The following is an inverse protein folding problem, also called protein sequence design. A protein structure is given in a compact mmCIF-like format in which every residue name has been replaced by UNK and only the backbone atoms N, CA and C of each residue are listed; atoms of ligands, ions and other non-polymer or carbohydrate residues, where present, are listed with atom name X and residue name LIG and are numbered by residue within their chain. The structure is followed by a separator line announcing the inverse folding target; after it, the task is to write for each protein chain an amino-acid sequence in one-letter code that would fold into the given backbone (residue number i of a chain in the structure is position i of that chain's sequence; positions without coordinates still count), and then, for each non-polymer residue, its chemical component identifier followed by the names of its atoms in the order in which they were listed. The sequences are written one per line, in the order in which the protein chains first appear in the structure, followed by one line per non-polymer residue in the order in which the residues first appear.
data_IF_578465355073
#
_entry.id   IF_578465355073
#
_cell.length_a   1.000
_cell.length_b   1.000
_cell.length_c   1.000
_cell.angle_alpha   90.00
_cell.angle_beta   90.00
_cell.angle_gamma   90.00
#
_symmetry.space_group_name_H-M   'P 1'
#
loop_
_entity.id
_entity.type
_entity.pdbx_description
1 polymer ?
#
# COMPACT_ATOMS: atom_id res chain seq x y z
N UNK A 1 3.20 -19.83 0.82
CA UNK A 1 2.72 -18.56 0.93
C UNK A 1 3.30 -17.88 -0.49
N UNK A 2 1.93 -16.88 -0.34
CA UNK A 2 3.01 -15.77 -1.81
C UNK A 2 3.11 -14.77 -0.86
N UNK A 3 4.41 -13.99 -0.68
CA UNK A 3 4.69 -12.81 -0.24
C UNK A 3 4.90 -11.90 -1.29
N UNK A 4 4.89 -10.57 -0.55
CA UNK A 4 5.16 -9.61 -1.37
C UNK A 4 5.16 -8.48 -1.00
N UNK A 5 6.10 -7.53 -1.47
CA UNK A 5 6.36 -5.77 -0.84
C UNK A 5 5.63 -4.71 -1.99
N UNK A 6 5.83 -3.99 -1.40
CA UNK A 6 5.05 -2.43 -2.00
C UNK A 6 5.99 -1.57 -1.49
N UNK A 7 5.99 -0.13 -2.04
CA UNK A 7 6.45 0.75 -1.74
C UNK A 7 5.73 1.42 -2.12
N UNK A 8 4.66 2.79 -1.29
CA UNK A 8 3.77 3.56 -2.41
C UNK A 8 3.10 4.67 -1.22
N UNK A 9 2.47 5.16 -1.42
CA UNK A 9 1.77 6.50 -1.10
C UNK A 9 0.47 6.52 -0.57
N UNK A 10 0.17 6.50 0.54
CA UNK A 10 -1.42 6.52 0.86
C UNK A 10 -2.70 7.04 0.15
N UNK A 11 -3.47 6.36 -0.53
CA UNK A 11 -4.56 7.62 -1.22
C UNK A 11 -5.41 7.82 -0.26
N UNK A 12 -5.72 7.52 1.46
CA UNK A 12 -6.22 8.12 2.17
C UNK A 12 -6.45 7.98 3.62
N UNK A 13 -6.52 8.82 4.59
CA UNK A 13 -6.41 8.33 5.76
C UNK A 13 -6.25 6.62 6.27
N UNK A 14 -5.27 5.90 6.96
CA UNK A 14 -5.84 4.60 7.23
C UNK A 14 -6.59 4.84 8.65
N UNK A 15 -7.36 3.52 7.93
CA UNK A 15 -8.58 3.63 9.39
C UNK A 15 -8.53 1.88 10.09
N UNK A 16 -8.91 2.34 11.22
CA UNK A 16 -8.75 1.02 12.00
C UNK A 16 -10.59 0.61 11.68
N UNK A 17 -10.66 -1.02 11.66
CA UNK A 17 -11.50 -1.28 11.64
C UNK A 17 -11.81 -2.58 12.55
N UNK A 18 -12.99 -3.22 12.76
CA UNK A 18 -12.56 -4.24 13.67
C UNK A 18 -13.69 -5.33 13.23
N UNK A 19 -13.15 -6.55 13.17
CA UNK A 19 -14.18 -7.79 12.72
C UNK A 19 -13.58 -8.82 13.21
N UNK A 20 -15.08 -9.26 14.01
CA UNK A 20 -15.06 -10.19 14.90
C UNK A 20 -14.23 -10.35 15.86
N UNK A 21 -14.18 -8.83 16.31
CA UNK A 21 -13.18 -8.69 18.00
C UNK A 21 -11.97 -8.52 17.44
N UNK A 22 -11.71 -8.12 16.20
CA UNK A 22 -9.85 -8.08 16.02
C UNK A 22 -9.95 -6.85 15.40
N UNK A 23 -9.07 -5.93 15.70
CA UNK A 23 -9.29 -4.54 15.27
C UNK A 23 -7.79 -5.10 14.32
N UNK A 24 -8.21 -4.00 12.85
CA UNK A 24 -7.20 -4.11 12.00
C UNK A 24 -7.04 -2.46 11.51
N UNK A 25 -5.72 -2.48 10.80
CA UNK A 25 -5.54 -1.09 9.60
C UNK A 25 -5.87 -1.21 9.01
N UNK A 26 -7.08 -0.12 8.16
CA UNK A 26 -6.87 -0.79 6.72
C UNK A 26 -6.42 0.56 6.14
N UNK A 27 -5.76 0.09 4.35
CA UNK A 27 -5.50 1.93 4.14
C UNK A 27 -5.25 1.15 2.39
N UNK A 28 -5.34 2.18 1.15
CA UNK A 28 -4.90 1.81 0.43
C UNK A 28 -3.42 2.24 -0.02
N UNK A 29 -2.44 1.75 -0.82
CA UNK A 29 -1.44 2.36 -1.30
C UNK A 29 -1.53 2.47 -2.90
N UNK A 30 -0.71 3.27 -2.88
CA UNK A 30 -0.82 3.81 -4.62
C UNK A 30 0.87 3.61 -5.23
N UNK A 31 0.97 2.67 -5.91
CA UNK A 31 1.95 2.49 -6.57
C UNK A 31 2.40 2.87 -8.07
N UNK A 32 2.68 3.77 -8.36
CA UNK A 32 3.38 3.98 -9.86
C UNK A 32 4.06 3.50 -10.83
N UNK A 33 3.93 2.84 -11.52
CA UNK A 33 4.67 2.00 -12.71
C UNK A 33 4.46 2.72 -13.78
N UNK A 34 6.13 2.13 -14.37
CA UNK A 34 6.16 2.83 -16.01
C UNK A 34 5.59 1.09 -16.82
N UNK A 35 5.04 1.51 -17.74
CA UNK A 35 4.99 0.19 -18.21
C UNK A 35 4.58 0.97 -20.05
N UNK A 36 5.22 -0.13 -20.97
CA UNK A 36 5.40 0.16 -22.23
C UNK A 36 4.20 -0.51 -22.88
N UNK A 37 3.52 0.56 -23.34
CA UNK A 37 2.58 0.40 -24.55
C UNK A 37 2.68 -0.36 -25.74
N UNK A 38 1.43 -0.58 -26.23
CA UNK A 38 2.12 -1.36 -27.62
C UNK A 38 2.46 -0.57 -28.72
N UNK A 39 2.29 0.71 -28.43
CA UNK A 39 3.25 1.60 -29.50
C UNK A 39 4.30 2.00 -29.18
N UNK A 40 4.89 1.14 -28.16
CA UNK A 40 6.59 1.79 -28.01
C UNK A 40 6.57 2.54 -26.64
N UNK A 41 5.76 3.46 -26.71
CA UNK A 41 5.57 4.56 -25.59
C UNK A 41 5.60 3.95 -24.14
N UNK A 42 6.09 4.42 -23.25
CA UNK A 42 6.01 4.44 -21.99
C UNK A 42 5.01 4.89 -21.41
N UNK A 43 4.03 4.43 -20.85
CA UNK A 43 3.20 5.01 -19.89
C UNK A 43 3.38 5.21 -18.28
N UNK A 44 2.85 6.09 -17.80
CA UNK A 44 3.31 5.77 -16.05
C UNK A 44 1.76 5.78 -15.75
N UNK A 45 1.19 4.45 -14.98
CA UNK A 45 -0.09 4.15 -14.36
C UNK A 45 -0.02 3.77 -13.04
N UNK A 46 -1.03 4.22 -12.17
CA UNK A 46 -0.99 4.05 -11.15
C UNK A 46 -1.77 2.73 -10.43
N UNK A 47 -1.12 1.95 -9.67
CA UNK A 47 -1.79 0.06 -9.27
C UNK A 47 -1.88 0.53 -8.05
N UNK A 48 -3.33 0.20 -7.43
CA UNK A 48 -3.79 0.24 -6.01
C UNK A 48 -3.28 -1.10 -5.13
N UNK A 49 -2.90 -1.09 -4.23
CA UNK A 49 -2.96 -2.37 -3.73
C UNK A 49 -3.67 -2.09 -2.23
N UNK A 50 -4.31 -2.93 -1.54
CA UNK A 50 -5.46 -2.71 -0.83
C UNK A 50 -4.49 -3.70 0.64
N UNK A 51 -4.34 -2.58 1.58
CA UNK A 51 -3.35 -3.20 3.24
C UNK A 51 -4.54 -3.58 4.47
N UNK A 52 -4.12 -4.27 4.78
CA UNK A 52 -4.57 -4.96 5.62
C UNK A 52 -4.14 -5.15 7.04
N UNK A 53 -3.49 -5.39 8.05
CA UNK A 53 -2.38 -4.98 9.07
C UNK A 53 -3.40 -4.93 10.56
N UNK A 54 -2.97 -6.14 10.94
CA UNK A 54 -3.78 -6.60 12.37
C UNK A 54 -3.06 -5.96 13.46
N UNK A 55 -4.07 -5.10 14.73
CA UNK A 55 -3.57 -4.40 15.61
C UNK A 55 -4.66 -3.04 15.26
N UNK A 56 -4.20 -2.26 15.86
CA UNK A 56 -3.92 -1.06 15.92
C UNK A 56 -3.54 0.34 15.26
N UNK A 57 -2.40 0.05 15.12
CA UNK A 57 -1.44 0.66 14.35
C UNK A 57 -0.48 1.48 15.02
N UNK A 58 -0.67 1.12 16.27
CA UNK A 58 0.24 1.74 17.50
C UNK A 58 0.73 3.09 17.24
N UNK A 59 2.41 3.22 17.42
CA UNK A 59 2.68 4.69 16.88
C UNK A 59 2.57 5.29 15.58
N UNK A 60 2.36 4.04 14.81
CA UNK A 60 2.24 4.59 13.35
C UNK A 60 0.92 5.05 12.26
N UNK A 61 -0.16 5.10 13.56
CA UNK A 61 -1.07 4.85 13.20
C UNK A 61 -1.81 6.64 12.29
N UNK A 62 -1.23 7.55 13.37
CA UNK A 62 -1.42 9.63 13.50
C UNK A 62 -0.55 9.51 12.25
N UNK A 63 0.38 8.95 11.92
CA UNK A 63 1.03 8.94 10.65
C UNK A 63 0.82 8.47 9.09
N UNK A 64 -0.21 7.54 9.08
CA UNK A 64 -0.49 6.76 8.18
C UNK A 64 -2.08 7.69 7.67
N UNK A 65 -1.29 8.93 6.79
CA UNK A 65 -2.32 9.80 6.68
C UNK A 65 -2.31 10.12 4.86
N UNK A 66 -3.28 10.75 4.22
CA UNK A 66 -3.09 10.52 2.96
C UNK A 66 -1.52 11.13 2.19
N UNK A 67 -0.85 10.25 1.26
CA UNK A 67 0.23 10.93 0.87
C UNK A 67 0.67 10.60 1.57
N UNK A 68 1.03 9.83 2.68
CA UNK A 68 2.55 9.24 3.66
C UNK A 68 3.12 8.10 2.54
N UNK A 69 4.41 8.45 2.95
CA UNK A 69 4.92 7.33 1.53
C UNK A 69 5.16 5.91 2.74
N UNK A 70 4.92 4.66 2.12
CA UNK A 70 5.04 3.52 2.99
C UNK A 70 5.53 2.22 2.09
N UNK A 71 6.21 1.90 3.23
CA UNK A 71 6.70 0.25 2.82
C UNK A 71 5.57 -0.60 3.53
N UNK A 72 5.08 -1.70 2.92
CA UNK A 72 4.58 -2.77 3.39
C UNK A 72 4.89 -4.10 2.67
N UNK A 73 5.21 -4.94 3.58
CA UNK A 73 5.23 -6.30 3.23
C UNK A 73 4.46 -7.32 4.06
N UNK A 74 4.14 -8.08 3.37
CA UNK A 74 3.07 -9.12 4.04
C UNK A 74 2.53 -10.57 2.60
N UNK A 75 1.77 -10.92 3.01
CA UNK A 75 1.12 -12.13 2.43
C UNK A 75 0.35 -11.37 1.22
N UNK A 76 0.85 -11.74 0.03
CA UNK A 76 -0.38 -11.22 -1.23
C UNK A 76 -1.35 -12.13 -1.32
N UNK A 77 -2.76 -11.60 -1.21
CA UNK A 77 -3.67 -12.15 -1.52
C UNK A 77 -4.60 -11.09 -3.21
N UNK A 78 -3.96 -12.09 -4.20
CA UNK A 78 -5.19 -11.63 -4.92
C UNK A 78 -6.29 -12.17 -5.22
N UNK A 79 -7.44 -11.17 -5.84
CA UNK A 79 -8.71 -11.15 -5.78
C UNK A 79 -9.51 -10.87 -6.70
N UNK A 80 -9.69 -12.00 -7.88
CA UNK A 80 -10.70 -12.17 -9.00
C UNK A 80 -12.03 -11.37 -8.92
N UNK A 81 -12.26 -10.57 -9.54
CA UNK A 81 -13.86 -10.40 -9.86
C UNK A 81 -14.14 -10.04 -10.87
N UNK A 82 -15.45 -10.12 -11.43
CA UNK A 82 -16.14 -10.13 -12.38
C UNK A 82 -17.03 -8.46 -11.90
N UNK A 83 -17.27 -7.84 -12.88
CA UNK A 83 -18.00 -6.68 -12.42
C UNK A 83 -19.45 -6.62 -13.64
N UNK A 84 -20.37 -5.61 -13.84
CA UNK A 84 -21.22 -5.68 -13.70
C UNK A 84 -21.82 -5.91 -15.43
N UNK A 85 -20.57 -5.78 -16.25
CA UNK A 85 -20.34 -5.64 -17.71
C UNK A 85 -20.19 -6.65 -18.21
N UNK A 86 -19.12 -7.91 -17.49
CA UNK A 86 -18.98 -9.03 -17.34
C UNK A 86 -17.09 -8.83 -17.85
N UNK A 87 -16.67 -8.07 -17.39
CA UNK A 87 -15.12 -8.03 -17.41
C UNK A 87 -14.68 -8.72 -16.24
N UNK A 88 -13.41 -8.76 -16.17
CA UNK A 88 -12.92 -9.30 -14.69
C UNK A 88 -11.71 -8.79 -14.53
N UNK A 89 -11.61 -8.30 -13.42
CA UNK A 89 -10.70 -7.22 -13.28
C UNK A 89 -10.27 -7.90 -11.28
N UNK A 90 -8.83 -7.53 -11.40
CA UNK A 90 -8.26 -8.07 -10.36
C UNK A 90 -7.32 -7.16 -9.04
N UNK A 91 -8.15 -7.24 -8.16
CA UNK A 91 -7.21 -6.42 -7.16
C UNK A 91 -6.44 -7.36 -6.44
N UNK A 92 -5.42 -6.57 -6.01
CA UNK A 92 -4.65 -7.01 -5.05
C UNK A 92 -4.55 -6.38 -3.56
N UNK A 93 -4.26 -7.57 -2.70
CA UNK A 93 -4.37 -7.16 -0.63
C UNK A 93 -3.32 -8.06 0.01
N UNK A 94 -2.63 -7.19 0.12
CA UNK A 94 -1.48 -7.61 1.31
C UNK A 94 -2.05 -7.41 3.03
N UNK A 95 -1.85 -8.55 3.33
CA UNK A 95 -2.06 -8.79 5.29
C UNK A 95 -0.56 -8.85 5.11
N UNK A 96 -0.69 -7.62 5.50
CA UNK A 96 0.85 -6.86 6.27
C UNK A 96 1.13 -7.63 7.30
N UNK A 97 2.41 -7.98 7.72
CA UNK A 97 3.23 -8.54 8.31
C UNK A 97 4.09 -7.14 9.24
N UNK A 98 4.65 -6.52 8.15
CA UNK A 98 5.19 -5.05 8.38
C UNK A 98 5.15 -4.26 7.70
N UNK A 99 4.83 -2.60 8.37
CA UNK A 99 4.51 -1.63 8.13
C UNK A 99 5.88 -0.44 8.47
N UNK A 100 6.48 0.36 7.38
CA UNK A 100 7.46 0.68 7.62
C UNK A 100 6.81 2.30 7.18
N UNK A 101 7.35 3.58 7.81
CA UNK A 101 6.94 4.73 7.12
C UNK A 101 8.42 5.28 6.15
N UNK A 102 8.43 5.56 5.14
CA UNK A 102 9.10 5.99 4.41
C UNK A 102 9.24 7.73 3.89
N UNK A 103 10.46 8.29 3.97
CA UNK A 103 10.91 9.98 3.45
C UNK A 103 10.00 10.45 4.13
N UNK A 104 9.83 10.20 5.26
CA UNK A 104 9.16 11.50 6.56
C UNK A 104 10.21 11.85 6.59
N UNK A 105 9.66 13.06 6.48
CA UNK A 105 10.91 14.36 6.37
C UNK A 105 11.36 14.88 5.46
N UNK A 106 11.16 14.43 4.85
CA UNK A 106 11.61 14.44 4.35
C UNK A 106 11.75 15.15 4.34
N UNK A 107 12.02 15.06 4.52
CA UNK A 107 12.84 16.29 4.19
C UNK A 107 13.24 15.71 4.28
N UNK A 108 13.12 16.00 4.49
CA UNK A 108 14.45 15.55 4.77
C UNK A 108 14.91 14.97 4.53
N UNK A 109 14.68 14.93 4.12
CA UNK A 109 15.94 14.24 4.47
C UNK A 109 16.29 13.61 3.77
N UNK A 110 16.84 13.76 4.09
CA UNK A 110 17.23 13.93 4.24
C UNK A 110 17.35 13.01 4.52
N UNK A 111 18.30 13.22 4.80
CA UNK A 111 18.70 12.39 5.19
C UNK A 111 18.96 11.99 5.37
N UNK A 112 19.48 12.18 5.30
CA UNK A 112 19.23 11.08 5.85
C UNK A 112 18.86 10.41 5.63
N UNK A 113 20.09 10.35 5.93
CA UNK A 113 19.74 9.27 5.61
C UNK A 113 19.67 8.86 5.58
N UNK A 114 20.10 8.61 5.55
CA UNK A 114 19.64 8.46 5.80
C UNK A 114 19.11 7.75 6.05
N UNK A 115 19.67 7.25 6.19
CA UNK A 115 19.34 6.95 6.86
C UNK A 115 18.88 6.60 7.23
N UNK A 116 19.39 5.79 6.99
CA UNK A 116 18.91 5.92 7.90
C UNK A 116 18.65 5.18 7.81
N UNK A 117 19.22 5.24 7.67
CA UNK A 117 18.84 4.92 8.32
C UNK A 117 18.87 4.53 8.14
#
# INVERSE_FOLDING_TARGET
MFKGEVIGRLGADATVKEYQGREFVSFNVAHKANNKGANGEWQQVTEWVQVSWNGNGGRLLPYLKKGAKVFVRGEVKPNRYTNSIGEVHLSIKILASEVVLCGVCEDSQKSVGNGER
#
